data_IF_439764050891
#
_entry.id   IF_439764050891
#
_cell.length_a   1.000
_cell.length_b   1.000
_cell.length_c   1.000
_cell.angle_alpha   90.00
_cell.angle_beta   90.00
_cell.angle_gamma   90.00
#
_symmetry.space_group_name_H-M   'P 1'
#
loop_
_entity.id
_entity.type
_entity.pdbx_description
1 polymer ?
#
# COMPACT_ATOMS: atom_id res chain seq x y z
N UNK A 1 -19.82 21.78 15.65
CA UNK A 1 -18.41 22.20 15.44
C UNK A 1 -17.23 21.97 15.60
N UNK A 2 -17.22 21.47 16.99
CA UNK A 2 -15.94 21.18 17.52
C UNK A 2 -15.57 19.94 17.69
N UNK A 3 -16.67 19.06 17.41
CA UNK A 3 -16.77 17.81 16.99
C UNK A 3 -15.72 17.54 15.82
N UNK A 4 -15.94 18.17 15.33
CA UNK A 4 -15.24 17.88 13.75
C UNK A 4 -13.80 18.11 13.59
N UNK A 5 -13.61 19.55 14.49
CA UNK A 5 -11.75 19.89 14.15
C UNK A 5 -11.30 18.46 15.31
N UNK A 6 -12.16 17.66 16.54
CA UNK A 6 -11.67 16.90 16.93
C UNK A 6 -11.01 15.47 16.19
N UNK A 7 -12.04 15.33 15.49
CA UNK A 7 -12.08 13.96 14.62
C UNK A 7 -10.93 14.45 13.65
N UNK A 8 -10.64 15.57 12.96
CA UNK A 8 -9.84 16.18 12.20
C UNK A 8 -8.39 15.74 12.61
N UNK A 9 -8.07 16.56 14.01
CA UNK A 9 -7.04 16.30 14.84
C UNK A 9 -7.05 14.69 14.67
N UNK A 10 -7.77 13.73 15.49
CA UNK A 10 -7.35 12.38 15.57
C UNK A 10 -7.14 11.25 14.33
N UNK A 11 -7.62 12.08 13.11
CA UNK A 11 -7.09 11.58 11.71
C UNK A 11 -6.18 11.79 11.49
N UNK A 12 -5.61 13.70 11.65
CA UNK A 12 -3.98 13.45 11.29
C UNK A 12 -2.94 12.62 12.14
N UNK A 13 -3.37 12.59 13.72
CA UNK A 13 -2.59 12.24 14.51
C UNK A 13 -2.46 10.69 14.52
N UNK A 14 -3.77 9.87 13.94
CA UNK A 14 -3.74 8.89 13.53
C UNK A 14 -2.58 8.28 12.20
N UNK A 15 -2.67 8.95 11.19
CA UNK A 15 -1.95 9.30 10.62
C UNK A 15 -0.05 9.29 10.29
N UNK A 16 0.16 10.05 11.22
CA UNK A 16 1.08 10.15 11.85
C UNK A 16 2.11 8.89 12.89
N UNK A 17 0.69 8.75 13.88
CA UNK A 17 1.16 7.39 14.79
C UNK A 17 0.95 6.26 14.21
N UNK A 18 0.27 5.59 13.70
CA UNK A 18 -0.12 4.67 12.64
C UNK A 18 1.37 4.29 11.60
N UNK A 19 1.60 5.28 10.43
CA UNK A 19 2.22 5.55 10.21
C UNK A 19 4.09 4.98 10.33
N UNK A 20 3.90 5.70 11.30
CA UNK A 20 5.17 5.23 12.35
C UNK A 20 5.51 3.62 12.86
N UNK A 21 4.56 3.26 13.11
CA UNK A 21 4.07 2.14 13.53
C UNK A 21 4.71 1.07 12.64
N UNK A 22 3.63 0.95 11.59
CA UNK A 22 3.58 0.14 10.25
C UNK A 22 5.19 0.26 9.70
N UNK A 23 5.63 1.30 9.94
CA UNK A 23 7.10 1.34 9.20
C UNK A 23 8.02 0.91 10.22
N UNK A 24 7.96 1.11 11.49
CA UNK A 24 8.86 0.05 12.24
C UNK A 24 8.93 -1.08 12.48
N UNK A 25 7.60 -2.01 12.47
CA UNK A 25 7.31 -3.71 11.99
C UNK A 25 7.49 -3.76 10.37
N UNK A 26 7.57 -3.22 9.69
CA UNK A 26 7.17 -4.08 8.30
C UNK A 26 8.34 -3.32 7.69
N UNK A 27 9.10 -2.30 7.82
CA UNK A 27 10.16 -1.47 6.91
C UNK A 27 10.48 -2.06 6.03
N UNK A 28 11.34 -1.05 4.99
CA UNK A 28 11.38 -1.63 3.49
C UNK A 28 12.40 -2.58 3.76
N UNK A 29 11.79 -3.93 3.07
CA UNK A 29 12.71 -4.96 2.58
C UNK A 29 13.35 -5.19 0.99
N UNK A 30 14.66 -5.63 1.06
CA UNK A 30 15.15 -5.44 -0.17
C UNK A 30 15.19 -6.40 -1.06
N UNK A 31 14.99 -7.13 -0.61
CA UNK A 31 14.82 -8.86 -1.01
C UNK A 31 13.94 -8.15 -2.46
N UNK A 32 14.46 -9.24 -3.75
CA UNK A 32 14.02 -9.71 -4.60
C UNK A 32 12.66 -10.08 -4.73
N UNK A 33 12.08 -9.21 -5.46
CA UNK A 33 10.27 -9.50 -5.52
C UNK A 33 10.56 -10.56 -6.30
N UNK A 34 9.26 -11.83 -5.61
CA UNK A 34 8.91 -12.85 -6.41
C UNK A 34 8.58 -12.60 -8.05
N UNK A 35 8.32 -11.48 -8.44
CA UNK A 35 7.61 -11.18 -10.04
C UNK A 35 9.38 -11.66 -10.53
N UNK A 36 10.61 -11.19 -9.74
CA UNK A 36 11.71 -10.72 -10.21
C UNK A 36 12.36 -12.39 -10.22
N UNK A 37 12.56 -12.99 -8.72
CA UNK A 37 13.22 -14.44 -8.56
C UNK A 37 12.55 -15.33 -8.88
N UNK A 38 11.03 -15.62 -9.53
CA UNK A 38 10.64 -16.67 -9.71
C UNK A 38 9.67 -16.36 -10.70
N UNK A 39 10.27 -15.61 -11.58
CA UNK A 39 9.85 -15.27 -13.02
C UNK A 39 8.89 -16.68 -13.74
N UNK A 40 8.30 -16.85 -13.71
CA UNK A 40 7.68 -18.10 -14.25
C UNK A 40 6.43 -17.68 -15.85
N UNK A 41 6.29 -16.21 -16.01
CA UNK A 41 6.09 -16.11 -17.32
C UNK A 41 4.43 -15.93 -17.24
N UNK A 42 3.52 -16.62 -16.20
CA UNK A 42 2.14 -16.43 -15.78
C UNK A 42 1.87 -15.58 -14.09
N UNK A 43 2.08 -16.15 -13.05
CA UNK A 43 1.86 -15.89 -11.97
C UNK A 43 3.01 -15.05 -11.44
N UNK A 44 3.71 -14.97 -11.72
CA UNK A 44 4.98 -13.94 -11.19
C UNK A 44 5.61 -13.04 -12.51
N UNK A 45 5.18 -12.02 -12.83
CA UNK A 45 5.76 -11.60 -13.65
C UNK A 45 6.10 -10.02 -13.80
N UNK A 46 6.95 -9.31 -14.42
CA UNK A 46 7.56 -7.81 -13.70
C UNK A 46 6.55 -7.12 -14.77
N UNK A 47 5.53 -6.62 -14.04
CA UNK A 47 4.86 -5.57 -15.09
C UNK A 47 5.10 -3.73 -14.89
N UNK A 48 4.80 -2.96 -16.15
CA UNK A 48 4.83 -1.66 -15.67
C UNK A 48 4.05 -1.19 -14.89
N UNK A 49 4.35 -0.02 -13.94
CA UNK A 49 4.10 0.75 -13.02
C UNK A 49 2.30 1.02 -13.03
N UNK A 50 2.03 1.47 -14.07
CA UNK A 50 0.67 2.14 -14.76
C UNK A 50 -0.31 0.93 -14.43
N UNK A 51 0.23 -0.52 -14.83
CA UNK A 51 -0.40 -1.78 -14.97
C UNK A 51 -1.09 -1.92 -13.43
N UNK A 52 0.16 -2.14 -12.63
CA UNK A 52 0.01 -2.12 -11.29
C UNK A 52 -0.95 -1.58 -10.72
N UNK A 53 -1.08 0.49 -10.69
CA UNK A 53 -1.75 0.84 -10.16
C UNK A 53 -2.98 0.82 -10.90
N UNK A 54 -3.79 1.18 -12.10
CA UNK A 54 -5.00 0.50 -12.36
C UNK A 54 -5.19 -0.74 -11.75
N UNK A 55 -4.56 -1.93 -11.74
CA UNK A 55 -5.24 -3.35 -11.00
C UNK A 55 -5.36 -2.67 -9.68
N UNK A 56 -4.58 -2.41 -9.17
CA UNK A 56 -4.53 -1.61 -7.59
C UNK A 56 -6.01 -1.18 -7.10
N UNK A 57 -6.36 -0.15 -8.33
CA UNK A 57 -7.50 0.76 -8.44
C UNK A 57 -8.59 -0.29 -8.37
N UNK A 58 -8.45 -0.84 -9.97
CA UNK A 58 -9.68 -2.22 -9.36
C UNK A 58 -10.11 -2.99 -8.57
N UNK A 59 -8.63 -3.58 -7.85
CA UNK A 59 -9.20 -4.32 -6.66
C UNK A 59 -9.94 -3.40 -5.48
N UNK A 60 -9.65 -2.35 -5.18
CA UNK A 60 -10.47 -1.02 -4.28
C UNK A 60 -11.53 -0.73 -4.98
N UNK A 61 -11.71 -0.78 -5.71
CA UNK A 61 -13.56 -0.76 -6.43
C UNK A 61 -14.04 -1.97 -6.50
N UNK A 62 -13.70 -3.49 -6.01
CA UNK A 62 -14.17 -4.33 -6.17
C UNK A 62 -14.73 -4.74 -7.53
N UNK A 63 -13.92 -4.60 -8.75
CA UNK A 63 -13.61 -4.99 -9.86
C UNK A 63 -13.03 -6.47 -10.07
N UNK A 64 -12.03 -6.42 -9.59
CA UNK A 64 -10.81 -7.85 -9.25
C UNK A 64 -11.46 -9.32 -9.00
#
# INVERSE_FOLDING_TARGET
MISFFLCLIALIVGYFTYGKLVDSTFGPDDRETPAVRINDGVDYVVMPEWKLFLVQLLNIAGLG
#
